data_IF_777008336098
#
_entry.id   IF_777008336098
#
_cell.length_a   1.000
_cell.length_b   1.000
_cell.length_c   1.000
_cell.angle_alpha   90.00
_cell.angle_beta   90.00
_cell.angle_gamma   90.00
#
_symmetry.space_group_name_H-M   'P 1'
#
loop_
_entity.id
_entity.type
_entity.pdbx_description
1 polymer ?
#
# COMPACT_ATOMS: atom_id res chain seq x y z
N UNK A 1 13.17 -96.58 -8.74
CA UNK A 1 12.48 -96.12 -7.65
C UNK A 1 10.73 -95.75 -7.88
N UNK A 2 10.37 -96.53 -8.23
CA UNK A 2 9.43 -96.53 -7.06
C UNK A 2 8.36 -95.49 -6.52
N UNK A 3 7.13 -95.86 -7.03
CA UNK A 3 5.84 -94.96 -6.93
C UNK A 3 5.70 -93.80 -6.53
N UNK A 4 4.69 -93.19 -6.64
CA UNK A 4 3.17 -93.40 -6.19
C UNK A 4 1.71 -92.53 -7.56
N UNK A 5 1.17 -93.43 -7.63
CA UNK A 5 -0.54 -93.25 -7.81
C UNK A 5 -1.20 -91.73 -8.58
N UNK A 6 -2.09 -92.35 -9.33
CA UNK A 6 -3.47 -91.11 -10.07
C UNK A 6 -4.00 -91.28 -8.21
N UNK A 7 -5.05 -90.49 -8.95
CA UNK A 7 -6.68 -90.72 -9.11
C UNK A 7 -7.48 -89.39 -8.97
N UNK A 8 -8.24 -89.52 -10.19
CA UNK A 8 -9.63 -88.86 -10.39
C UNK A 8 -9.94 -87.35 -10.01
N UNK A 9 -10.38 -86.89 -11.18
CA UNK A 9 -11.25 -85.73 -11.80
C UNK A 9 -12.58 -86.19 -11.85
N UNK A 10 -13.50 -85.62 -11.18
CA UNK A 10 -14.64 -84.96 -11.63
C UNK A 10 -15.49 -83.75 -11.44
N UNK A 11 -15.29 -83.60 -12.71
CA UNK A 11 -16.83 -81.89 -13.10
C UNK A 11 -17.62 -81.36 -11.32
N UNK A 12 -16.70 -79.80 -11.67
CA UNK A 12 -18.14 -79.70 -11.51
C UNK A 12 -17.73 -77.71 -11.10
N UNK A 13 -16.94 -77.10 -12.11
CA UNK A 13 -17.17 -75.24 -11.26
C UNK A 13 -18.60 -74.44 -12.64
N UNK A 14 -19.40 -74.06 -12.21
CA UNK A 14 -20.00 -73.27 -12.90
C UNK A 14 -19.31 -71.98 -13.30
N UNK A 15 -19.54 -71.21 -14.65
CA UNK A 15 -19.08 -70.17 -14.50
C UNK A 15 -19.91 -68.95 -14.29
N UNK A 16 -19.02 -68.59 -13.08
CA UNK A 16 -19.71 -66.93 -12.79
C UNK A 16 -19.41 -65.94 -13.82
N UNK A 17 -20.62 -65.59 -14.12
CA UNK A 17 -20.40 -64.45 -15.06
C UNK A 17 -20.05 -63.07 -14.74
N UNK A 18 -18.85 -62.95 -15.58
CA UNK A 18 -17.94 -61.98 -16.06
C UNK A 18 -19.67 -60.67 -16.29
N UNK A 19 -19.79 -60.42 -15.37
CA UNK A 19 -20.84 -58.66 -15.89
C UNK A 19 -19.70 -57.84 -16.01
N UNK A 20 -19.89 -57.29 -17.29
CA UNK A 20 -19.99 -56.61 -18.22
C UNK A 20 -19.91 -55.02 -17.34
N UNK A 21 -19.00 -54.33 -16.80
CA UNK A 21 -19.23 -53.02 -16.22
C UNK A 21 -19.31 -52.20 -17.31
N UNK A 22 -20.03 -51.46 -17.87
CA UNK A 22 -20.52 -50.96 -19.30
C UNK A 22 -19.70 -49.63 -18.66
N UNK A 23 -18.32 -49.42 -19.01
CA UNK A 23 -17.62 -48.27 -19.26
C UNK A 23 -18.26 -47.44 -20.19
N UNK A 24 -19.09 -46.47 -18.94
CA UNK A 24 -19.72 -45.56 -19.25
C UNK A 24 -18.76 -44.37 -20.11
N UNK A 25 -18.88 -44.25 -21.84
CA UNK A 25 -18.12 -43.45 -22.41
C UNK A 25 -18.64 -41.84 -22.07
N UNK A 26 -17.98 -41.15 -21.14
CA UNK A 26 -19.06 -39.72 -21.28
C UNK A 26 -18.70 -39.19 -22.52
N UNK A 27 -19.94 -38.94 -23.52
CA UNK A 27 -19.51 -38.14 -24.86
C UNK A 27 -18.63 -36.78 -24.51
N UNK A 28 -18.46 -36.34 -25.54
CA UNK A 28 -17.49 -35.30 -25.22
C UNK A 28 -18.20 -33.88 -25.27
N UNK A 29 -19.70 -34.14 -25.70
CA UNK A 29 -20.50 -32.90 -25.70
C UNK A 29 -21.12 -32.56 -23.97
N UNK A 30 -20.56 -33.48 -22.79
CA UNK A 30 -21.15 -33.56 -21.42
C UNK A 30 -19.46 -32.60 -20.79
N UNK A 31 -18.73 -32.86 -21.50
CA UNK A 31 -17.36 -32.48 -21.10
C UNK A 31 -17.50 -30.92 -21.74
N UNK A 32 -17.85 -30.53 -23.11
CA UNK A 32 -17.84 -29.39 -23.37
C UNK A 32 -18.37 -28.12 -22.19
N UNK A 33 -19.87 -28.13 -22.29
CA UNK A 33 -20.73 -27.43 -21.62
C UNK A 33 -20.14 -27.11 -19.92
N UNK A 34 -19.66 -28.13 -19.58
CA UNK A 34 -18.79 -27.77 -18.13
C UNK A 34 -17.77 -27.08 -18.01
N UNK A 35 -17.41 -26.39 -19.06
CA UNK A 35 -16.01 -25.74 -19.19
C UNK A 35 -15.79 -24.19 -19.87
N UNK A 36 -17.08 -24.19 -20.87
CA UNK A 36 -17.34 -23.02 -21.43
C UNK A 36 -16.89 -21.81 -20.97
N UNK A 37 -17.52 -20.80 -19.95
CA UNK A 37 -16.48 -20.32 -19.27
C UNK A 37 -16.26 -20.08 -17.90
N UNK A 38 -14.93 -20.21 -18.19
CA UNK A 38 -13.81 -20.59 -16.31
C UNK A 38 -12.93 -19.38 -16.86
N UNK A 39 -13.19 -18.26 -16.68
CA UNK A 39 -12.04 -17.08 -16.54
C UNK A 39 -11.39 -16.86 -15.39
N UNK A 40 -10.56 -16.27 -15.31
CA UNK A 40 -9.57 -16.09 -14.46
C UNK A 40 -9.48 -13.96 -14.53
N UNK A 41 -10.33 -13.41 -13.16
CA UNK A 41 -10.80 -12.27 -13.08
C UNK A 41 -9.33 -12.12 -12.30
N UNK A 42 -8.61 -11.08 -12.92
CA UNK A 42 -7.28 -10.04 -12.25
C UNK A 42 -7.26 -8.68 -12.28
N UNK A 43 -6.17 -8.24 -11.55
CA UNK A 43 -6.19 -6.63 -11.84
C UNK A 43 -5.56 -6.59 -13.10
N UNK A 44 -5.67 -5.92 -14.32
CA UNK A 44 -5.02 -5.24 -15.39
C UNK A 44 -3.66 -4.68 -14.99
N UNK A 45 -2.67 -5.13 -14.89
CA UNK A 45 -0.85 -4.41 -14.43
C UNK A 45 -1.22 -2.99 -15.83
N UNK A 46 -1.48 -3.22 -17.06
CA UNK A 46 -0.97 -1.90 -17.35
C UNK A 46 -1.69 -0.97 -17.20
N UNK A 47 -2.64 -0.73 -16.83
CA UNK A 47 -3.48 0.58 -16.32
C UNK A 47 -3.33 1.04 -15.18
N UNK A 48 -3.12 2.48 -14.80
CA UNK A 48 -3.05 2.51 -13.31
C UNK A 48 -4.56 3.02 -12.27
N UNK A 49 -4.38 2.43 -11.31
CA UNK A 49 -5.79 2.67 -10.77
C UNK A 49 -5.65 3.85 -9.84
N UNK A 50 -6.94 4.60 -10.07
CA UNK A 50 -7.14 5.60 -9.53
C UNK A 50 -7.78 5.98 -8.28
N UNK A 51 -7.62 6.56 -7.19
CA UNK A 51 -7.85 6.84 -5.84
C UNK A 51 -7.16 5.35 -5.07
N UNK A 52 -6.39 4.50 -5.25
CA UNK A 52 -6.41 3.32 -4.94
C UNK A 52 -4.75 3.07 -5.00
N UNK A 53 -3.97 1.72 -4.38
CA UNK A 53 -2.39 1.66 -4.58
C UNK A 53 -3.31 0.17 -4.49
N UNK A 54 -2.20 -0.23 -5.45
CA UNK A 54 -2.22 -1.95 -5.34
C UNK A 54 -0.90 -2.56 -5.55
N UNK A 55 -1.18 -3.99 -4.53
CA UNK A 55 -0.27 -4.32 -4.19
C UNK A 55 0.18 -5.80 -5.07
N UNK A 56 0.36 -6.45 -5.96
CA UNK A 56 0.63 -7.91 -6.62
C UNK A 56 2.05 -8.97 -6.03
N UNK A 57 3.29 -8.07 -5.51
CA UNK A 57 4.41 -8.95 -4.87
C UNK A 57 4.22 -9.38 -3.77
N UNK A 58 4.43 -10.57 -3.24
CA UNK A 58 4.62 -11.03 -1.86
C UNK A 58 6.26 -10.74 -1.29
N UNK A 59 6.09 -10.32 -0.16
CA UNK A 59 7.38 -9.98 0.61
C UNK A 59 7.10 -10.05 2.01
N UNK A 60 8.48 -10.39 2.75
CA UNK A 60 8.19 -10.19 4.41
C UNK A 60 7.41 -8.94 4.87
N UNK A 61 7.21 -7.97 4.35
CA UNK A 61 6.79 -6.46 4.35
C UNK A 61 4.97 -6.39 3.89
N UNK A 62 4.61 -7.23 2.91
CA UNK A 62 3.07 -7.63 2.51
C UNK A 62 3.39 -8.88 1.99
N UNK A 63 2.66 -9.89 2.73
CA UNK A 63 2.43 -11.23 2.59
C UNK A 63 0.84 -11.25 1.63
N UNK A 64 0.91 -11.96 0.76
CA UNK A 64 -0.26 -12.36 -0.20
C UNK A 64 -0.97 -13.73 0.28
N UNK A 65 -1.99 -13.40 0.14
CA UNK A 65 -2.85 -14.72 0.15
C UNK A 65 -3.56 -15.08 -1.32
N UNK A 66 -3.07 -16.31 -1.51
CA UNK A 66 -3.65 -17.07 -2.18
C UNK A 66 -4.41 -17.83 -2.69
N UNK A 67 -5.52 -17.61 -3.62
CA UNK A 67 -6.83 -18.15 -4.38
C UNK A 67 -6.89 -19.73 -4.71
N UNK A 68 -7.38 -20.74 -4.11
CA UNK A 68 -7.39 -22.13 -5.45
C UNK A 68 -8.40 -22.07 -6.14
N UNK A 69 -8.40 -22.22 -7.13
CA UNK A 69 -8.92 -22.03 -7.97
C UNK A 69 -10.15 -23.56 -8.34
N UNK A 70 -9.07 -24.47 -8.35
CA UNK A 70 -8.84 -26.31 -8.34
C UNK A 70 -8.72 -26.90 -10.09
N UNK A 71 -8.75 -28.01 -9.50
CA UNK A 71 -7.98 -28.83 -10.60
C UNK A 71 -8.88 -28.65 -12.15
N UNK A 72 -9.73 -28.23 -11.88
CA UNK A 72 -10.56 -27.31 -13.63
C UNK A 72 -9.77 -26.38 -14.44
N UNK A 73 -9.06 -25.53 -13.55
CA UNK A 73 -8.50 -24.89 -14.38
C UNK A 73 -6.58 -24.86 -14.65
N UNK A 74 -6.14 -24.41 -15.63
CA UNK A 74 -4.89 -24.99 -15.87
C UNK A 74 -3.44 -24.91 -15.24
N UNK A 75 -2.86 -24.86 -14.93
CA UNK A 75 -1.50 -25.37 -14.23
C UNK A 75 -1.21 -24.32 -13.23
N UNK A 76 -1.35 -22.95 -14.41
CA UNK A 76 -0.76 -21.92 -14.15
C UNK A 76 -1.44 -21.01 -12.67
N UNK A 77 -3.24 -21.53 -13.66
CA UNK A 77 -4.04 -20.76 -12.82
C UNK A 77 -4.80 -21.28 -11.58
N UNK A 78 -4.48 -22.86 -11.32
CA UNK A 78 -5.04 -23.08 -10.14
C UNK A 78 -4.60 -22.48 -9.22
N UNK A 79 -3.83 -21.75 -8.70
CA UNK A 79 -3.06 -21.20 -7.16
C UNK A 79 -2.41 -19.39 -8.14
N UNK A 80 -3.23 -18.98 -7.55
CA UNK A 80 -2.92 -17.38 -8.20
C UNK A 80 -3.28 -16.21 -6.64
N UNK A 81 -2.08 -15.17 -6.86
CA UNK A 81 -2.31 -14.70 -5.63
C UNK A 81 -3.50 -13.89 -5.41
N UNK A 82 -4.10 -13.09 -4.38
CA UNK A 82 -5.14 -12.63 -4.16
C UNK A 82 -4.57 -11.36 -4.11
N UNK A 83 -4.79 -10.07 -4.65
CA UNK A 83 -4.59 -8.37 -4.59
C UNK A 83 -4.59 -7.83 -3.72
N UNK A 84 -3.78 -7.00 -2.74
CA UNK A 84 -4.08 -6.13 -1.64
C UNK A 84 -4.40 -4.66 -2.30
N UNK A 85 -5.46 -4.25 -2.29
CA UNK A 85 -6.07 -3.07 -2.72
C UNK A 85 -6.24 -2.37 -1.51
N UNK A 86 -5.19 -0.93 -1.84
CA UNK A 86 -5.84 -0.06 -0.12
C UNK A 86 -6.38 1.15 -1.39
N UNK A 87 -7.51 1.41 -1.08
CA UNK A 87 -8.63 2.71 -1.46
C UNK A 87 -8.45 3.94 -0.43
N UNK A 88 -8.67 4.94 -1.47
CA UNK A 88 -9.04 6.58 0.03
C UNK A 88 -10.56 6.04 0.34
N UNK A 89 -10.45 6.73 1.68
CA UNK A 89 -11.83 7.20 2.34
C UNK A 89 -13.09 7.56 2.04
N UNK A 90 -12.29 8.58 0.98
CA UNK A 90 -13.58 9.61 0.42
C UNK A 90 -13.62 10.24 -0.80
N UNK A 91 -13.45 9.05 -1.76
CA UNK A 91 -13.42 8.73 -3.61
C UNK A 91 -13.75 7.61 -3.80
N UNK A 92 -14.14 8.03 -5.31
CA UNK A 92 -14.48 6.56 -5.94
C UNK A 92 -13.54 5.66 -6.22
N UNK A 93 -12.66 4.87 -5.71
CA UNK A 93 -11.79 3.88 -6.24
C UNK A 93 -11.91 3.21 -7.65
N UNK A 94 -10.63 3.62 -8.42
CA UNK A 94 -11.07 2.73 -9.94
C UNK A 94 -10.27 1.89 -10.57
N UNK A 95 -10.47 0.57 -10.32
CA UNK A 95 -9.42 -0.65 -10.24
C UNK A 95 -9.61 -1.47 -11.73
N UNK A 96 -8.93 -1.49 -12.16
CA UNK A 96 -8.81 -1.90 -13.93
C UNK A 96 -8.73 -3.34 -13.66
N UNK A 97 -9.38 -4.22 -14.56
CA UNK A 97 -9.62 -5.82 -14.28
C UNK A 97 -9.36 -6.21 -15.85
N UNK A 98 -9.17 -7.06 -16.22
CA UNK A 98 -8.90 -8.24 -16.98
C UNK A 98 -9.11 -9.63 -16.79
N UNK A 99 -10.14 -9.93 -17.67
CA UNK A 99 -10.48 -11.18 -18.05
C UNK A 99 -9.82 -12.29 -18.61
N UNK A 100 -9.45 -13.17 -18.24
CA UNK A 100 -8.22 -14.21 -18.90
C UNK A 100 -9.26 -15.54 -19.08
N UNK A 101 -8.65 -16.17 -19.82
CA UNK A 101 -8.76 -17.86 -20.37
C UNK A 101 -8.06 -18.37 -18.88
N UNK A 102 -9.10 -18.84 -18.32
CA UNK A 102 -8.58 -19.73 -17.06
C UNK A 102 -8.43 -21.30 -17.38
N UNK A 103 -9.04 -21.72 -18.34
CA UNK A 103 -8.90 -23.76 -18.87
C UNK A 103 -8.88 -23.29 -20.31
N UNK A 104 -7.61 -23.62 -20.84
CA UNK A 104 -7.85 -24.17 -22.88
C UNK A 104 -7.96 -25.31 -22.76
N UNK A 105 -9.52 -26.16 -23.05
CA UNK A 105 -9.70 -27.38 -23.50
C UNK A 105 -9.39 -27.45 -24.99
N UNK A 106 -9.39 -28.64 -25.07
CA UNK A 106 -9.05 -28.92 -26.60
C UNK A 106 -10.73 -28.80 -27.20
N UNK A 107 -11.39 -27.81 -28.17
CA UNK A 107 -12.75 -28.00 -27.93
C UNK A 107 -13.31 -27.20 -28.32
N UNK A 108 -14.43 -26.50 -28.85
CA UNK A 108 -15.70 -25.13 -29.32
C UNK A 108 -15.98 -24.49 -27.58
N UNK A 109 -15.41 -23.78 -27.54
CA UNK A 109 -16.03 -22.96 -26.30
C UNK A 109 -16.63 -21.51 -27.24
N UNK A 110 -17.43 -20.91 -26.62
CA UNK A 110 -18.10 -19.34 -27.37
C UNK A 110 -17.41 -18.63 -26.74
N UNK A 111 -16.67 -18.33 -25.67
CA UNK A 111 -15.74 -17.61 -24.72
C UNK A 111 -16.32 -16.79 -23.85
N UNK A 112 -17.54 -16.90 -24.07
CA UNK A 112 -18.45 -16.00 -22.98
C UNK A 112 -18.94 -16.43 -21.95
N UNK A 113 -19.44 -15.37 -21.07
CA UNK A 113 -21.00 -15.88 -19.94
C UNK A 113 -20.52 -15.15 -18.76
N UNK A 114 -21.33 -15.30 -17.93
CA UNK A 114 -21.88 -14.29 -16.99
C UNK A 114 -20.50 -14.52 -15.44
N UNK A 115 -20.33 -12.97 -15.12
CA UNK A 115 -19.67 -12.76 -13.82
C UNK A 115 -20.80 -12.15 -12.79
N UNK A 116 -19.94 -12.63 -11.25
CA UNK A 116 -20.79 -12.28 -10.41
C UNK A 116 -19.50 -11.69 -9.17
N UNK A 117 -19.72 -10.76 -9.02
CA UNK A 117 -18.77 -10.06 -7.57
C UNK A 117 -19.70 -10.05 -6.78
N UNK A 118 -19.01 -10.54 -5.54
CA UNK A 118 -19.81 -10.71 -4.17
C UNK A 118 -18.58 -10.20 -3.05
N UNK A 119 -19.22 -8.35 -2.13
CA UNK A 119 -18.52 -7.90 -1.30
C UNK A 119 -18.69 -9.29 0.04
N UNK A 120 -17.93 -9.16 1.28
CA UNK A 120 -17.67 -9.82 2.05
C UNK A 120 -18.44 -8.40 3.10
N UNK A 121 -18.32 -7.47 2.23
CA UNK A 121 -19.17 -6.07 3.08
C UNK A 121 -20.21 -5.89 2.25
N UNK A 122 -21.28 -5.59 2.53
CA UNK A 122 -22.77 -4.97 2.17
C UNK A 122 -23.11 -3.73 2.27
N UNK A 123 -22.16 -3.10 2.35
CA UNK A 123 -21.68 -1.19 2.47
C UNK A 123 -20.83 -0.82 1.94
N UNK A 124 -20.09 -1.64 1.29
CA UNK A 124 -19.44 -1.59 -0.23
C UNK A 124 -20.34 -1.67 -1.29
N UNK A 125 -20.39 -0.92 -2.44
CA UNK A 125 -20.68 -0.26 -3.48
C UNK A 125 -20.20 -0.95 -4.63
N UNK A 126 -20.35 -1.21 -5.32
CA UNK A 126 -19.70 -1.85 -6.30
C UNK A 126 -20.52 -1.51 -7.88
N UNK A 127 -19.95 -0.70 -8.73
CA UNK A 127 -19.67 -1.17 -10.15
C UNK A 127 -19.09 -0.99 -10.78
N UNK A 128 -19.10 -1.52 -12.46
CA UNK A 128 -18.56 -1.73 -13.44
C UNK A 128 -19.16 -0.66 -14.77
N UNK A 129 -17.98 -0.78 -15.17
CA UNK A 129 -17.67 0.55 -16.41
C UNK A 129 -16.64 -0.51 -17.06
N UNK A 130 -17.10 -0.29 -18.35
CA UNK A 130 -16.42 -0.61 -20.19
C UNK A 130 -15.20 0.25 -20.30
N UNK A 131 -14.19 -0.93 -20.51
CA UNK A 131 -12.74 0.05 -20.47
C UNK A 131 -12.67 1.13 -21.80
N UNK A 132 -13.78 1.22 -22.95
CA UNK A 132 -13.06 1.27 -24.11
C UNK A 132 -12.50 2.88 -24.15
N UNK A 133 -12.38 3.62 -23.27
CA UNK A 133 -11.39 4.74 -23.13
C UNK A 133 -11.37 5.27 -22.33
N UNK A 134 -9.45 5.63 -22.29
CA UNK A 134 -8.75 5.76 -20.99
C UNK A 134 -9.21 6.91 -19.76
N UNK A 135 -10.04 7.95 -20.52
CA UNK A 135 -10.37 8.88 -19.99
C UNK A 135 -11.07 9.30 -18.70
N UNK A 136 -11.89 7.91 -17.94
CA UNK A 136 -12.81 8.24 -16.96
C UNK A 136 -13.54 9.55 -16.65
N UNK A 137 -14.41 9.48 -17.60
CA UNK A 137 -15.22 10.77 -17.91
C UNK A 137 -16.97 10.50 -16.90
N UNK A 138 -17.58 11.30 -17.18
CA UNK A 138 -18.56 11.00 -16.14
C UNK A 138 -19.85 10.35 -17.12
N UNK A 139 -19.73 10.16 -18.22
CA UNK A 139 -20.98 9.30 -19.27
C UNK A 139 -19.93 7.40 -20.10
N UNK A 140 -19.47 6.82 -18.98
CA UNK A 140 -18.47 5.91 -19.33
C UNK A 140 -20.16 4.64 -19.19
N UNK A 141 -19.95 3.94 -20.29
CA UNK A 141 -20.89 3.17 -20.36
C UNK A 141 -21.16 2.03 -19.56
N UNK A 142 -22.32 1.40 -18.71
CA UNK A 142 -21.63 0.35 -17.67
C UNK A 142 -21.58 -0.97 -17.97
N UNK A 143 -20.78 -1.93 -17.96
CA UNK A 143 -20.47 -3.14 -18.41
C UNK A 143 -20.85 -3.80 -18.17
N UNK A 144 -22.08 -5.26 -18.97
CA UNK A 144 -22.89 -6.06 -18.78
C UNK A 144 -22.05 -7.44 -18.11
N UNK A 145 -22.17 -7.71 -17.24
CA UNK A 145 -21.33 -8.68 -16.45
C UNK A 145 -21.98 -10.01 -16.99
N UNK A 146 -23.09 -9.71 -17.78
CA UNK A 146 -23.87 -11.08 -18.30
C UNK A 146 -23.47 -11.45 -19.76
N UNK A 147 -22.57 -10.38 -20.21
CA UNK A 147 -21.95 -10.66 -21.43
C UNK A 147 -20.37 -10.51 -21.37
N UNK A 148 -19.93 -10.97 -20.37
CA UNK A 148 -18.65 -11.37 -20.04
C UNK A 148 -17.72 -12.33 -20.92
N UNK A 149 -16.63 -11.78 -21.60
CA UNK A 149 -15.93 -12.42 -22.64
C UNK A 149 -14.05 -12.61 -22.27
N UNK A 150 -13.79 -13.41 -22.57
CA UNK A 150 -12.12 -13.23 -22.64
C UNK A 150 -11.30 -12.62 -23.52
N UNK A 151 -10.53 -11.56 -22.30
CA UNK A 151 -10.07 -10.55 -23.18
C UNK A 151 -10.77 -9.04 -22.71
N UNK A 152 -11.74 -9.24 -21.99
CA UNK A 152 -12.24 -7.82 -21.97
C UNK A 152 -11.63 -7.21 -20.51
N UNK A 153 -11.36 -6.27 -20.88
CA UNK A 153 -11.02 -4.49 -19.58
C UNK A 153 -12.02 -4.15 -19.73
N UNK A 154 -12.38 -4.51 -18.22
CA UNK A 154 -13.22 -3.49 -17.45
C UNK A 154 -12.47 -2.97 -15.90
N UNK A 155 -13.88 -1.50 -15.89
CA UNK A 155 -13.26 -0.93 -14.67
C UNK A 155 -14.18 -1.45 -13.08
N UNK A 156 -13.48 -1.90 -11.92
CA UNK A 156 -14.38 -2.17 -11.40
C UNK A 156 -13.99 -0.60 -10.26
N UNK A 157 -15.39 -0.38 -10.31
CA UNK A 157 -15.71 0.84 -9.10
C UNK A 157 -15.82 0.82 -7.94
N UNK A 158 -15.13 1.45 -6.58
CA UNK A 158 -15.79 1.06 -5.14
C UNK A 158 -16.25 2.36 -4.32
N UNK A 159 -17.09 2.61 -4.19
CA UNK A 159 -17.53 3.53 -3.49
C UNK A 159 -17.42 3.29 -1.59
N UNK A 160 -16.27 4.08 -1.11
CA UNK A 160 -16.08 3.63 0.07
C UNK A 160 -16.70 4.96 0.92
N UNK A 161 -17.25 5.85 0.80
CA UNK A 161 -17.84 7.22 1.52
C UNK A 161 -18.53 6.62 2.38
N UNK A 162 -19.52 5.68 2.54
CA UNK A 162 -19.96 5.20 4.01
C UNK A 162 -19.07 4.12 4.59
N UNK A 163 -17.88 3.52 4.46
CA UNK A 163 -16.91 2.80 4.92
C UNK A 163 -15.88 4.27 6.00
N UNK A 164 -15.76 3.17 7.13
CA UNK A 164 -14.71 3.91 8.18
C UNK A 164 -13.05 3.63 7.40
N UNK A 165 -12.23 4.54 7.83
CA UNK A 165 -10.58 4.05 7.48
C UNK A 165 -10.39 3.08 8.34
N UNK A 166 -9.50 2.01 7.97
CA UNK A 166 -8.59 1.13 7.97
C UNK A 166 -10.27 -0.56 8.14
N UNK A 167 -11.45 -0.38 7.24
CA UNK A 167 -12.26 -1.44 7.12
C UNK A 167 -11.15 -2.44 6.58
N UNK A 168 -11.70 -3.57 6.50
CA UNK A 168 -11.41 -4.62 5.51
C UNK A 168 -12.28 -5.35 4.98
N UNK A 169 -12.44 -5.65 3.80
CA UNK A 169 -12.80 -6.61 3.13
C UNK A 169 -12.92 -7.20 1.93
N UNK A 170 -13.27 -8.31 1.44
CA UNK A 170 -12.93 -8.91 0.30
C UNK A 170 -14.30 -8.95 -0.79
N UNK A 171 -13.71 -9.18 -2.34
CA UNK A 171 -14.56 -8.94 -3.02
C UNK A 171 -14.26 -10.37 -4.02
N UNK A 172 -15.18 -11.32 -3.83
CA UNK A 172 -14.94 -12.71 -4.79
C UNK A 172 -15.52 -12.52 -5.87
N UNK A 173 -15.24 -13.32 -7.10
CA UNK A 173 -15.73 -13.49 -8.20
C UNK A 173 -16.00 -14.53 -8.45
N UNK A 174 -17.08 -14.62 -9.41
CA UNK A 174 -17.72 -16.18 -9.57
C UNK A 174 -18.34 -15.73 -11.04
N UNK A 175 -18.00 -17.35 -11.75
CA UNK A 175 -17.96 -16.87 -13.55
C UNK A 175 -19.29 -18.43 -13.57
N UNK A 176 -20.15 -17.91 -14.37
CA UNK A 176 -21.23 -19.21 -14.84
C UNK A 176 -21.25 -19.20 -16.25
N UNK A 177 -21.95 -20.12 -16.59
CA UNK A 177 -22.28 -20.08 -17.95
C UNK A 177 -23.60 -19.02 -18.49
N UNK A 178 -23.63 -18.99 -19.58
CA UNK A 178 -24.80 -18.09 -19.67
C UNK A 178 -26.31 -18.43 -20.39
N UNK A 179 -25.49 -19.94 -21.02
CA UNK A 179 -27.04 -20.95 -21.59
C UNK A 179 -27.21 -20.84 -22.94
N UNK A 180 -26.39 -19.68 -23.58
CA UNK A 180 -26.88 -19.52 -25.03
C UNK A 180 -26.62 -20.82 -26.03
N UNK A 181 -26.18 -21.48 -25.42
CA UNK A 181 -25.51 -22.85 -26.27
C UNK A 181 -26.74 -23.74 -26.43
N UNK A 182 -26.95 -24.96 -27.08
CA UNK A 182 -27.65 -25.97 -27.43
C UNK A 182 -27.54 -27.23 -26.40
N UNK A 183 -26.51 -26.93 -25.40
CA UNK A 183 -26.33 -27.79 -24.50
C UNK A 183 -27.20 -27.71 -23.18
N UNK A 184 -27.01 -28.24 -22.13
CA UNK A 184 -27.37 -28.38 -21.27
C UNK A 184 -26.63 -27.35 -19.53
N UNK A 185 -27.23 -26.33 -19.74
CA UNK A 185 -26.84 -25.38 -18.74
C UNK A 185 -26.27 -25.64 -17.56
N UNK A 186 -24.75 -25.61 -17.43
CA UNK A 186 -23.91 -25.96 -16.54
C UNK A 186 -24.04 -24.61 -15.55
N UNK A 187 -25.28 -24.80 -14.18
CA UNK A 187 -25.27 -23.70 -13.27
C UNK A 187 -24.27 -23.57 -12.54
N UNK A 188 -23.22 -24.15 -12.69
CA UNK A 188 -21.90 -24.17 -11.87
C UNK A 188 -22.06 -22.19 -11.62
N UNK A 189 -21.38 -22.01 -10.50
CA UNK A 189 -21.16 -20.77 -9.82
C UNK A 189 -19.68 -21.48 -9.52
N UNK A 190 -18.61 -20.83 -10.61
CA UNK A 190 -17.47 -21.19 -10.24
C UNK A 190 -16.26 -19.89 -9.46
N UNK A 191 -15.76 -19.98 -9.04
CA UNK A 191 -14.80 -18.70 -7.79
C UNK A 191 -13.93 -18.60 -9.13
N UNK A 192 -13.67 -17.66 -9.87
CA UNK A 192 -12.44 -17.28 -10.71
C UNK A 192 -11.99 -15.68 -10.28
N UNK A 193 -12.27 -15.28 -8.88
CA UNK A 193 -11.65 -14.06 -8.94
C UNK A 193 -11.49 -13.43 -7.42
N UNK A 194 -10.62 -13.48 -6.67
CA UNK A 194 -11.30 -12.39 -5.32
C UNK A 194 -9.80 -11.33 -4.98
N UNK A 195 -10.65 -10.26 -4.26
CA UNK A 195 -9.56 -9.30 -4.24
C UNK A 195 -9.74 -9.04 -2.81
N UNK A 196 -8.32 -8.65 -1.75
CA UNK A 196 -8.67 -7.80 -0.68
C UNK A 196 -8.34 -6.45 -0.60
N UNK A 197 -9.76 -5.92 -0.15
CA UNK A 197 -9.78 -4.32 0.08
C UNK A 197 -9.34 -3.72 1.24
N UNK A 198 -9.00 -2.92 1.55
CA UNK A 198 -9.20 -2.04 2.57
C UNK A 198 -8.91 -0.53 2.47
N UNK A 199 -9.54 -0.18 2.79
CA UNK A 199 -9.66 1.57 3.27
C UNK A 199 -8.43 1.85 3.90
N UNK A 200 -7.88 2.62 3.35
CA UNK A 200 -6.68 3.82 3.87
C UNK A 200 -7.11 3.74 5.62
N UNK A 201 -5.54 3.36 6.45
CA UNK A 201 -6.01 3.10 7.70
C UNK A 201 -5.13 5.09 8.19
N UNK A 202 -5.63 5.37 9.65
CA UNK A 202 -5.49 6.33 9.94
C UNK A 202 -4.46 7.16 9.80
N UNK A 203 -3.07 6.43 10.05
CA UNK A 203 -1.90 6.40 9.94
C UNK A 203 -0.93 6.21 9.05
N UNK A 204 -1.81 6.30 7.69
CA UNK A 204 -1.76 6.26 6.18
C UNK A 204 -2.52 7.04 5.51
N UNK A 205 -1.77 7.80 4.37
CA UNK A 205 -1.90 8.97 3.57
C UNK A 205 -2.03 8.46 2.30
N UNK A 206 -2.46 8.41 1.08
CA UNK A 206 -2.28 8.48 -0.40
C UNK A 206 -1.61 9.98 -0.90
N UNK A 207 -1.60 9.71 -1.99
CA UNK A 207 -0.79 10.90 -3.15
C UNK A 207 -1.69 12.14 -3.09
N UNK A 208 -2.70 12.19 -3.13
CA UNK A 208 -3.76 13.55 -2.90
C UNK A 208 -3.45 14.06 -2.00
N UNK A 209 -3.28 13.19 -0.74
CA UNK A 209 -3.90 13.98 0.52
C UNK A 209 -1.95 14.69 1.10
N UNK A 210 -1.17 13.78 -0.01
CA UNK A 210 0.14 14.41 0.25
C UNK A 210 0.81 16.18 -0.24
N UNK A 211 -0.25 16.03 -1.31
CA UNK A 211 -0.38 17.33 -2.16
C UNK A 211 -0.68 18.27 -1.93
N UNK A 212 -1.78 18.50 -0.80
CA UNK A 212 -1.90 19.48 -0.13
C UNK A 212 -0.99 19.85 0.53
N UNK A 213 -0.17 19.15 1.58
CA UNK A 213 0.99 19.47 2.30
C UNK A 213 1.81 19.96 1.57
N UNK A 214 2.27 18.99 0.36
CA UNK A 214 3.55 19.87 -0.67
C UNK A 214 3.15 21.41 -1.13
N UNK A 215 1.78 21.34 -1.62
CA UNK A 215 1.35 22.66 -2.08
C UNK A 215 2.19 24.06 -1.23
N UNK A 216 1.32 23.74 -0.01
CA UNK A 216 2.09 24.63 1.34
C UNK A 216 3.81 24.36 1.45
N UNK A 217 4.11 23.45 1.51
CA UNK A 217 5.86 23.33 1.72
C UNK A 217 6.24 24.01 0.50
N UNK A 218 5.55 24.14 -0.41
CA UNK A 218 6.49 24.76 -1.87
C UNK A 218 6.51 26.54 -1.13
N UNK A 219 5.13 26.90 -1.07
CA UNK A 219 4.93 28.48 -0.30
C UNK A 219 6.20 29.07 0.33
N UNK A 220 6.17 28.16 1.19
CA UNK A 220 6.41 28.39 2.78
C UNK A 220 8.25 28.56 1.99
N UNK A 221 8.84 27.05 1.26
CA UNK A 221 10.53 26.96 0.95
C UNK A 221 10.40 28.29 0.12
N UNK A 222 9.84 28.85 -1.15
CA UNK A 222 10.22 29.94 -1.67
C UNK A 222 10.13 31.14 -1.04
N UNK A 223 9.49 31.44 0.16
CA UNK A 223 9.73 32.66 0.76
C UNK A 223 10.64 32.73 1.74
N UNK A 224 11.48 31.26 2.15
CA UNK A 224 12.54 31.64 3.05
C UNK A 224 13.86 31.71 2.09
N UNK A 225 13.61 31.27 0.76
CA UNK A 225 14.72 31.39 -0.34
C UNK A 225 15.01 32.98 -0.46
N UNK A 226 13.72 33.63 -0.08
CA UNK A 226 13.37 35.27 -0.54
C UNK A 226 14.09 36.14 0.20
N UNK A 227 14.00 36.01 1.30
CA UNK A 227 14.39 37.03 2.52
C UNK A 227 14.85 36.50 3.62
N UNK A 228 15.34 37.26 4.73
CA UNK A 228 15.73 36.78 6.01
C UNK A 228 15.74 37.62 6.48
N UNK A 229 14.93 38.15 7.20
CA UNK A 229 15.00 38.96 8.41
C UNK A 229 14.00 40.11 8.97
N UNK A 230 12.76 40.27 8.52
CA UNK A 230 11.52 39.86 9.36
C UNK A 230 10.26 39.70 8.71
N UNK A 231 9.53 39.70 9.52
CA UNK A 231 7.97 38.82 9.35
C UNK A 231 7.71 37.50 10.13
N UNK A 232 6.62 36.63 10.32
CA UNK A 232 6.49 35.51 10.47
C UNK A 232 7.26 34.36 10.41
N UNK A 233 8.48 34.52 9.51
CA UNK A 233 9.63 33.80 9.28
C UNK A 233 10.69 33.86 10.42
N UNK A 234 11.05 34.80 11.59
CA UNK A 234 11.41 34.95 12.56
C UNK A 234 12.08 34.43 13.45
N UNK A 235 11.19 32.95 14.12
CA UNK A 235 11.31 32.31 15.65
C UNK A 235 10.55 31.50 14.93
N UNK A 236 11.57 29.79 15.09
CA UNK A 236 11.01 28.43 15.60
C UNK A 236 10.13 27.92 13.49
N UNK A 237 11.05 28.49 12.73
CA UNK A 237 10.46 28.32 11.33
C UNK A 237 10.23 27.02 11.22
N UNK A 238 11.24 26.13 11.30
CA UNK A 238 11.11 24.87 10.93
C UNK A 238 10.02 23.90 11.94
N UNK A 239 9.70 24.56 12.83
CA UNK A 239 8.28 24.04 13.47
C UNK A 239 7.22 24.70 12.52
N UNK A 240 7.32 25.52 12.22
CA UNK A 240 6.26 26.40 11.63
C UNK A 240 5.63 25.87 10.24
N UNK A 241 7.02 25.38 9.85
CA UNK A 241 6.88 24.86 8.23
C UNK A 241 6.38 23.00 8.22
N UNK A 242 6.53 22.27 9.40
CA UNK A 242 6.47 21.11 9.85
C UNK A 242 4.41 21.33 9.85
N UNK A 243 4.20 22.07 11.20
CA UNK A 243 3.09 21.93 11.56
C UNK A 243 1.93 22.91 10.30
N UNK A 244 2.12 23.27 9.29
CA UNK A 244 1.55 24.00 8.03
C UNK A 244 1.60 22.82 7.30
N UNK A 245 2.66 22.17 6.84
CA UNK A 245 2.28 20.83 6.39
C UNK A 245 1.24 19.88 6.79
N UNK A 246 1.49 19.43 7.93
CA UNK A 246 1.27 18.77 8.63
C UNK A 246 -0.71 19.08 8.60
N UNK A 247 -1.08 20.43 9.31
CA UNK A 247 -2.32 20.67 8.85
C UNK A 247 -2.65 21.19 7.68
N UNK A 248 -2.15 20.96 6.46
CA UNK A 248 -2.66 20.94 5.28
C UNK A 248 -2.98 19.46 5.35
N UNK A 249 -2.25 18.64 4.96
CA UNK A 249 -2.72 16.92 5.28
C UNK A 249 -3.49 16.88 5.27
N UNK A 250 -4.05 16.70 6.55
CA UNK A 250 -5.45 17.04 7.20
C UNK A 250 -6.75 17.57 7.55
N UNK A 251 -6.44 18.75 6.49
CA UNK A 251 -7.10 19.99 6.24
C UNK A 251 -7.74 20.67 7.72
N UNK A 252 -6.86 20.25 8.69
CA UNK A 252 -6.99 21.32 10.02
C UNK A 252 -6.46 22.85 10.33
N UNK A 253 -6.83 24.02 10.68
CA UNK A 253 -6.50 24.99 10.67
C UNK A 253 -6.13 25.38 12.15
N UNK A 254 -7.50 24.79 12.90
CA UNK A 254 -7.60 24.98 14.08
C UNK A 254 -6.50 24.22 15.13
N UNK A 255 -5.82 23.40 15.18
CA UNK A 255 -4.83 22.50 15.67
C UNK A 255 -3.58 22.91 14.97
N UNK A 256 -2.81 23.93 14.07
CA UNK A 256 -1.74 23.67 13.63
C UNK A 256 -1.97 25.36 13.48
N UNK A 257 -0.56 25.55 12.82
CA UNK A 257 -0.29 26.85 12.86
C UNK A 257 -0.56 26.81 11.20
N UNK A 258 -1.63 28.20 11.41
CA UNK A 258 -2.20 28.31 9.74
C UNK A 258 -1.97 30.01 9.60
N UNK A 259 -1.62 30.45 8.48
CA UNK A 259 -1.62 31.69 7.59
C UNK A 259 -2.07 31.31 6.41
N UNK A 260 -2.17 33.04 6.26
CA UNK A 260 -3.02 33.03 4.74
C UNK A 260 -2.05 33.78 4.16
N UNK A 261 -1.70 33.34 3.30
CA UNK A 261 0.02 34.02 2.10
C UNK A 261 -0.91 34.86 1.53
N UNK A 262 -2.13 34.81 0.89
CA UNK A 262 -2.55 36.12 0.01
C UNK A 262 -3.05 37.58 0.98
N UNK A 263 -3.42 37.16 1.96
CA UNK A 263 -3.91 38.42 3.14
C UNK A 263 -2.72 38.68 3.92
N UNK A 264 -1.34 37.82 3.87
CA UNK A 264 -0.21 37.90 5.01
C UNK A 264 -0.71 37.90 6.22
N UNK A 265 -2.09 37.25 6.60
CA UNK A 265 -2.07 37.47 7.95
C UNK A 265 -2.25 35.89 8.51
N UNK A 266 -1.91 36.41 10.27
CA UNK A 266 -1.57 35.03 10.77
C UNK A 266 -3.26 34.17 11.22
N UNK A 267 -4.19 32.71 10.89
CA UNK A 267 -5.53 32.63 11.14
C UNK A 267 -4.84 31.70 12.36
N UNK A 268 -3.73 31.13 12.99
CA UNK A 268 -3.83 30.06 14.47
C UNK A 268 -2.26 29.94 14.33
N UNK A 269 -1.95 30.44 15.43
CA UNK A 269 -0.98 30.32 16.14
C UNK A 269 -0.57 29.58 17.39
N UNK A 270 -1.10 27.83 17.59
CA UNK A 270 -0.35 27.61 18.42
C UNK A 270 1.12 27.35 18.78
N UNK A 271 0.78 26.94 20.16
CA UNK A 271 2.33 27.17 21.47
C UNK A 271 2.88 26.12 20.13
N UNK A 272 4.51 26.73 20.15
CA UNK A 272 5.43 26.37 19.22
C UNK A 272 6.66 26.01 20.14
N UNK A 273 6.73 26.05 21.44
CA UNK A 273 7.75 26.19 22.23
C UNK A 273 9.02 25.48 21.95
N UNK A 274 8.86 24.08 21.52
CA UNK A 274 10.01 23.07 21.01
C UNK A 274 9.64 21.89 19.80
N UNK A 275 10.44 21.49 19.60
CA UNK A 275 9.93 20.27 18.24
C UNK A 275 9.02 19.30 19.10
N UNK A 276 10.03 18.67 20.28
CA UNK A 276 9.33 17.55 21.23
C UNK A 276 8.06 18.19 22.08
N UNK A 277 7.93 19.12 22.20
CA UNK A 277 6.94 19.86 23.03
C UNK A 277 5.43 20.03 22.41
N UNK A 278 5.90 20.05 21.09
CA UNK A 278 4.29 19.96 19.69
C UNK A 278 4.50 19.11 19.32
N UNK A 279 5.42 17.85 19.27
CA UNK A 279 5.44 16.32 19.02
C UNK A 279 4.40 15.65 19.83
N UNK A 280 4.13 16.14 21.13
CA UNK A 280 3.79 15.40 22.47
C UNK A 280 2.40 15.79 22.24
N UNK A 281 2.60 17.35 22.03
CA UNK A 281 0.91 18.49 22.17
C UNK A 281 0.14 17.38 20.65
N UNK A 282 0.85 17.27 19.80
CA UNK A 282 -0.45 16.58 18.55
C UNK A 282 -0.66 15.66 18.83
N UNK A 283 0.45 14.75 19.61
CA UNK A 283 -0.03 13.22 19.83
C UNK A 283 -1.22 13.35 20.86
N UNK A 284 -1.33 14.37 21.95
CA UNK A 284 -2.34 14.41 22.87
C UNK A 284 -3.66 14.98 22.31
N UNK A 285 -3.87 15.76 20.63
CA UNK A 285 -4.61 15.77 19.88
C UNK A 285 -5.44 15.26 19.54
N UNK A 286 -4.53 13.55 19.11
CA UNK A 286 -5.21 12.59 17.91
C UNK A 286 -4.45 12.54 16.98
N UNK A 287 -3.41 13.57 17.02
CA UNK A 287 -3.04 13.54 15.49
C UNK A 287 -1.53 12.27 15.32
N UNK A 288 -1.13 12.16 16.93
CA UNK A 288 -0.19 11.39 16.43
C UNK A 288 -0.54 9.28 16.94
N UNK A 289 0.12 8.43 15.76
CA UNK A 289 -0.24 7.19 16.22
C UNK A 289 0.89 6.57 17.19
N UNK A 290 2.05 6.80 16.85
CA UNK A 290 3.03 6.66 18.31
C UNK A 290 4.25 7.58 18.18
N UNK A 291 4.90 7.46 19.20
CA UNK A 291 5.94 8.64 19.71
C UNK A 291 7.10 7.94 20.13
N UNK A 292 8.28 8.02 19.86
CA UNK A 292 9.38 7.36 20.22
C UNK A 292 10.42 8.21 20.51
N UNK A 293 11.51 8.41 21.55
CA UNK A 293 12.27 9.30 21.94
C UNK A 293 13.58 8.12 21.42
N UNK A 294 14.69 8.36 20.84
CA UNK A 294 15.94 7.84 20.75
C UNK A 294 17.01 8.60 21.82
N UNK A 295 17.37 8.41 22.83
CA UNK A 295 17.99 9.38 23.55
C UNK A 295 19.58 8.51 23.49
N UNK A 296 20.54 9.52 23.39
CA UNK A 296 22.16 9.88 23.50
C UNK A 296 22.72 8.41 22.62
N UNK A 297 22.10 7.09 22.54
CA UNK A 297 22.60 5.95 21.94
C UNK A 297 22.87 5.75 20.67
N UNK A 298 21.97 6.72 20.09
CA UNK A 298 21.77 5.76 18.25
C UNK A 298 22.98 6.80 17.70
N UNK A 299 22.98 7.87 18.29
CA UNK A 299 24.95 8.44 17.86
C UNK A 299 25.68 8.82 18.72
N UNK A 300 26.90 9.02 18.40
CA UNK A 300 28.16 9.30 19.14
C UNK A 300 28.85 10.97 18.28
N UNK A 301 30.48 11.04 18.86
CA UNK A 301 31.27 12.13 18.67
C UNK A 301 32.02 11.73 18.11
N UNK A 302 32.55 11.84 16.66
CA UNK A 302 34.33 11.50 16.76
C UNK A 302 34.55 12.65 16.58
N UNK A 303 35.99 12.90 17.68
CA UNK A 303 37.10 14.22 16.87
C UNK A 303 37.69 13.67 16.04
N UNK A 304 37.96 14.51 14.86
CA UNK A 304 38.30 14.78 13.35
C UNK A 304 39.62 15.47 13.53
N UNK A 305 41.07 15.45 13.43
CA UNK A 305 42.02 16.71 13.39
C UNK A 305 41.94 17.23 11.70
N UNK A 306 41.22 17.85 11.46
CA UNK A 306 40.75 18.35 10.41
C UNK A 306 39.64 19.59 10.23
N UNK A 307 39.85 20.71 9.72
CA UNK A 307 38.86 21.68 9.33
C UNK A 307 37.63 21.55 9.08
N UNK A 308 36.60 21.38 9.66
CA UNK A 308 35.13 21.58 8.93
C UNK A 308 34.88 22.56 8.08
N UNK A 309 33.77 22.29 7.62
CA UNK A 309 33.36 23.76 6.20
C UNK A 309 33.32 25.29 7.09
N UNK A 310 33.18 25.41 8.48
CA UNK A 310 33.03 26.02 9.40
C UNK A 310 34.81 26.67 9.87
N UNK A 311 35.36 26.18 9.79
CA UNK A 311 37.13 26.28 9.60
C UNK A 311 37.28 25.84 11.37
N UNK A 312 36.59 25.12 12.29
CA UNK A 312 36.96 24.59 13.17
C UNK A 312 37.60 23.18 13.48
N UNK A 313 38.82 22.96 14.08
CA UNK A 313 39.69 21.99 14.89
C UNK A 313 39.91 21.94 15.72
N UNK A 314 40.06 20.40 16.45
CA UNK A 314 39.66 19.59 15.36
C UNK A 314 38.01 19.64 15.74
N UNK A 315 37.23 19.11 14.20
CA UNK A 315 36.03 19.07 13.85
C UNK A 315 35.27 18.06 14.37
N UNK A 316 34.27 18.45 14.87
CA UNK A 316 33.41 16.99 15.35
C UNK A 316 32.47 16.38 14.33
N UNK A 317 32.57 14.96 13.99
CA UNK A 317 31.86 14.24 13.05
C UNK A 317 30.93 13.46 14.05
N UNK A 318 29.52 13.37 13.27
CA UNK A 318 28.52 12.15 14.27
C UNK A 318 28.87 11.26 13.71
N UNK A 319 28.83 10.02 14.56
CA UNK A 319 28.49 8.80 13.43
C UNK A 319 27.30 8.05 14.20
N UNK A 320 27.03 6.99 13.17
CA UNK A 320 25.54 5.85 13.97
C UNK A 320 26.76 5.44 15.31
N UNK A 321 26.04 5.06 16.37
CA UNK A 321 26.44 3.45 17.26
C UNK A 321 25.47 2.74 16.56
N UNK A 322 24.60 2.66 16.55
CA UNK A 322 23.59 1.46 15.95
C UNK A 322 22.73 1.76 14.42
N UNK A 323 23.04 1.03 13.63
CA UNK A 323 21.89 1.41 12.39
C UNK A 323 21.21 1.05 12.21
N UNK A 324 20.69 -0.25 12.98
CA UNK A 324 19.25 -0.74 12.96
C UNK A 324 18.48 -0.34 13.68
N UNK A 325 18.51 0.05 14.90
CA UNK A 325 17.67 0.89 15.56
C UNK A 325 16.38 1.38 15.02
N UNK A 326 16.94 2.57 14.11
CA UNK A 326 16.20 3.61 13.42
C UNK A 326 15.60 2.76 12.54
N UNK A 327 16.08 2.13 11.42
CA UNK A 327 15.28 1.16 10.33
C UNK A 327 14.49 0.04 10.69
N UNK A 328 14.75 -0.79 11.93
CA UNK A 328 13.88 -1.72 12.50
C UNK A 328 12.57 -0.84 12.83
N UNK A 329 12.57 0.41 14.05
CA UNK A 329 11.45 0.90 13.83
C UNK A 329 10.41 1.52 13.13
N UNK A 330 10.81 2.01 11.70
CA UNK A 330 10.54 2.21 10.78
C UNK A 330 9.95 0.78 10.19
N UNK A 331 10.50 0.00 9.61
CA UNK A 331 10.04 -1.48 9.33
C UNK A 331 8.78 -1.84 10.04
N UNK A 332 8.95 -1.98 11.54
CA UNK A 332 8.27 -2.62 12.15
C UNK A 332 6.82 -1.51 12.20
N UNK A 333 6.86 -0.07 12.21
CA UNK A 333 5.41 1.08 12.14
C UNK A 333 4.97 0.70 10.38
N UNK A 334 5.43 0.51 9.37
CA UNK A 334 4.74 0.41 8.29
C UNK A 334 4.69 -0.72 8.05
N UNK A 335 5.08 -1.77 8.53
CA UNK A 335 4.68 -3.07 8.14
C UNK A 335 3.39 -3.23 7.29
N UNK A 336 3.03 -4.12 6.42
CA UNK A 336 1.44 -4.43 6.05
C UNK A 336 0.92 -3.13 5.98
N UNK A 337 1.24 -1.69 6.06
CA UNK A 337 -0.11 -0.75 5.70
C UNK A 337 0.84 -0.02 4.36
N UNK A 338 -0.05 -0.38 2.97
CA UNK A 338 0.61 0.11 2.07
C UNK A 338 -0.08 1.58 1.70
N UNK A 339 0.76 2.76 1.26
CA UNK A 339 0.65 3.90 1.38
C UNK A 339 1.79 4.67 1.91
N UNK A 340 1.77 6.00 1.83
CA UNK A 340 2.82 7.24 2.35
C UNK A 340 2.41 7.02 3.85
N UNK A 341 3.51 6.95 4.70
CA UNK A 341 3.30 7.42 6.40
C UNK A 341 4.55 8.86 6.88
N UNK A 342 3.87 9.59 7.30
CA UNK A 342 4.52 10.78 7.77
C UNK A 342 4.79 11.22 9.27
N UNK A 343 6.07 11.32 9.46
CA UNK A 343 6.39 11.05 10.71
C UNK A 343 7.47 12.76 11.41
N UNK A 344 7.19 13.45 12.04
CA UNK A 344 7.17 14.51 12.22
C UNK A 344 8.65 13.85 13.35
N UNK A 345 9.47 14.64 12.80
CA UNK A 345 11.20 14.34 13.70
C UNK A 345 11.84 15.45 13.91
N UNK A 346 12.12 15.43 14.98
CA UNK A 346 12.86 16.57 16.30
C UNK A 346 13.95 15.79 16.16
N UNK A 347 15.60 16.90 16.19
CA UNK A 347 16.87 16.03 15.91
C UNK A 347 17.39 17.60 16.84
N UNK A 348 18.46 17.10 17.26
CA UNK A 348 19.58 17.46 18.33
C UNK A 348 18.71 18.45 19.39
N UNK A 349 18.04 17.77 20.41
CA UNK A 349 18.00 18.24 21.48
C UNK A 349 16.38 19.44 21.31
N UNK A 350 15.67 18.89 20.13
CA UNK A 350 14.54 20.01 19.67
C UNK A 350 14.48 21.37 19.23
N UNK A 351 16.42 21.71 19.02
CA UNK A 351 16.45 22.52 18.46
C UNK A 351 15.88 22.63 17.08
N UNK A 352 16.28 21.50 15.97
CA UNK A 352 15.27 21.33 14.75
C UNK A 352 14.07 20.61 14.63
N UNK A 353 13.48 20.96 13.70
CA UNK A 353 12.18 20.11 13.45
C UNK A 353 12.51 19.66 11.83
N UNK A 354 12.25 18.46 11.43
CA UNK A 354 12.06 18.06 9.69
C UNK A 354 10.61 17.37 9.90
N UNK A 355 10.13 16.53 8.70
CA UNK A 355 9.43 16.06 8.60
C UNK A 355 10.00 14.88 7.47
N UNK A 356 9.63 13.23 7.80
CA UNK A 356 10.48 12.54 6.44
C UNK A 356 8.74 11.60 6.07
N UNK A 357 8.64 11.69 5.15
CA UNK A 357 7.46 10.84 4.45
C UNK A 357 8.52 9.66 3.76
N UNK A 358 7.51 8.62 3.92
CA UNK A 358 8.45 7.36 3.91
C UNK A 358 6.98 6.85 2.62
N UNK A 359 7.20 6.21 1.63
CA UNK A 359 6.61 5.69 0.77
C UNK A 359 6.51 4.18 0.74
N UNK A 360 5.59 3.69 0.77
CA UNK A 360 5.53 2.36 1.29
C UNK A 360 3.90 1.68 0.21
N UNK A 361 4.12 2.63 -1.10
CA UNK A 361 3.14 2.08 -2.11
C UNK A 361 3.42 0.82 -2.40
N UNK A 362 4.71 0.34 -2.56
CA UNK A 362 5.65 -0.62 -2.72
C UNK A 362 6.18 -0.97 -1.87
N UNK A 363 5.69 -2.13 -0.91
CA UNK A 363 6.36 -2.47 0.43
C UNK A 363 7.19 -3.37 0.31
N UNK A 364 7.52 -3.82 -0.75
CA UNK A 364 9.05 -4.79 -0.66
C UNK A 364 10.14 -3.85 -1.48
N UNK A 365 10.26 -2.40 -1.34
CA UNK A 365 11.10 -1.69 -1.84
C UNK A 365 10.97 -0.02 -1.20
N UNK A 366 10.10 -0.26 0.26
CA UNK A 366 10.17 0.82 1.17
C UNK A 366 11.29 2.05 0.14
N UNK A 367 10.60 3.52 0.22
CA UNK A 367 11.80 4.71 0.14
C UNK A 367 11.89 5.63 0.86
N UNK A 368 12.20 6.32 1.24
CA UNK A 368 12.30 7.78 1.80
C UNK A 368 12.73 8.80 1.66
N UNK A 369 11.89 10.01 1.94
CA UNK A 369 12.51 11.58 1.80
C UNK A 369 11.97 12.24 2.91
N UNK A 370 13.46 13.06 3.16
CA UNK A 370 13.49 14.19 4.72
C UNK A 370 13.12 15.67 3.94
N UNK A 371 12.03 16.51 4.25
CA UNK A 371 11.79 17.96 4.56
C UNK A 371 11.97 18.53 5.31
N UNK A 372 12.43 19.77 4.82
CA UNK A 372 12.50 20.96 5.45
C UNK A 372 11.65 22.49 5.53
N UNK A 373 12.06 23.22 6.19
CA UNK A 373 11.69 24.72 5.38
C UNK A 373 11.87 24.86 4.32
N UNK A 374 13.30 25.01 3.67
CA UNK A 374 13.75 25.00 2.42
C UNK A 374 13.33 24.03 1.73
N UNK A 375 12.05 22.87 1.63
CA UNK A 375 11.82 21.90 0.84
C UNK A 375 12.20 20.70 0.98
N UNK A 376 12.29 19.55 0.05
CA UNK A 376 13.39 18.59 -0.39
C UNK A 376 14.57 18.96 0.27
N UNK A 377 15.17 17.83 1.48
CA UNK A 377 16.44 17.85 1.57
C UNK A 377 17.53 16.50 0.41
N UNK A 378 18.54 16.82 0.96
CA UNK A 378 19.35 15.48 0.02
C UNK A 378 19.12 14.35 0.55
N UNK A 379 18.17 14.18 1.73
CA UNK A 379 18.62 13.12 2.46
C UNK A 379 17.39 12.21 2.01
N UNK A 380 17.40 11.07 1.39
CA UNK A 380 16.29 10.66 0.53
C UNK A 380 16.72 9.15 -0.21
N UNK A 381 15.92 8.13 -0.17
CA UNK A 381 16.73 6.97 -0.83
C UNK A 381 15.71 5.64 -0.48
N UNK A 382 16.21 4.65 -0.41
CA UNK A 382 16.22 3.27 0.34
C UNK A 382 15.33 3.19 1.89
N UNK A 383 14.42 2.60 2.15
CA UNK A 383 14.29 2.86 3.84
C UNK A 383 15.54 2.36 4.60
N UNK A 384 16.45 1.27 3.96
CA UNK A 384 17.46 0.96 4.22
C UNK A 384 18.32 1.94 5.28
N UNK A 385 18.12 2.85 4.64
CA UNK A 385 19.34 4.22 4.41
C UNK A 385 18.74 5.17 5.16
N UNK A 386 17.65 5.29 5.89
CA UNK A 386 17.28 5.90 7.10
C UNK A 386 17.91 6.70 7.55
N UNK A 387 18.25 6.25 8.46
CA UNK A 387 19.41 6.15 9.35
C UNK A 387 20.87 7.34 8.74
N UNK A 388 21.43 7.20 8.05
CA UNK A 388 21.75 7.68 7.70
C UNK A 388 21.60 8.95 7.28
N UNK A 389 20.48 9.02 6.54
CA UNK A 389 20.07 10.29 5.99
C UNK A 389 19.72 11.19 7.47
N UNK A 390 19.42 10.72 8.77
CA UNK A 390 19.19 11.46 9.82
C UNK A 390 19.92 12.02 10.68
N UNK A 391 21.11 11.17 10.41
CA UNK A 391 22.27 11.40 10.86
C UNK A 391 22.99 12.45 9.81
N UNK A 392 22.68 12.75 8.60
CA UNK A 392 23.67 13.73 7.75
C UNK A 392 22.74 14.63 8.34
N UNK A 393 21.60 15.25 8.31
CA UNK A 393 20.52 16.27 9.04
C UNK A 393 20.86 16.44 10.17
N UNK A 394 21.10 16.06 11.23
CA UNK A 394 21.52 15.86 12.49
C UNK A 394 23.11 16.53 12.62
N UNK A 395 24.04 15.80 11.55
CA UNK A 395 25.51 16.39 11.72
C UNK A 395 25.18 18.40 11.05
N UNK A 396 24.21 18.26 9.94
CA UNK A 396 24.54 19.58 9.46
C UNK A 396 24.08 20.55 10.90
N UNK A 397 22.76 20.33 11.22
CA UNK A 397 22.45 21.47 12.55
C UNK A 397 22.95 21.15 13.78
N UNK A 398 23.91 20.40 13.76
CA UNK A 398 24.41 20.44 15.02
C UNK A 398 26.02 21.29 14.60
N UNK A 399 26.29 21.26 13.59
CA UNK A 399 27.26 22.24 13.41
C UNK A 399 26.89 23.85 13.45
N UNK A 400 25.73 24.01 13.06
CA UNK A 400 25.23 25.03 12.95
C UNK A 400 25.05 25.12 14.31
N UNK A 401 24.35 24.90 15.11
CA UNK A 401 24.00 24.70 16.43
C UNK A 401 24.89 24.99 17.76
N UNK A 402 26.03 24.64 17.17
CA UNK A 402 27.24 24.47 17.90
C UNK A 402 28.15 26.15 18.48
N UNK A 403 27.72 27.49 17.69
CA UNK A 403 28.31 28.22 17.63
C UNK A 403 27.26 28.86 18.56
N UNK A 404 26.08 28.72 18.53
CA UNK A 404 25.23 29.22 19.55
C UNK A 404 24.66 28.41 21.07
N UNK A 405 24.81 27.18 21.40
CA UNK A 405 24.54 27.16 22.40
C UNK A 405 26.15 25.69 22.99
N UNK A 406 27.22 26.40 22.14
CA UNK A 406 27.99 25.34 22.54
C UNK A 406 28.28 23.51 22.42
N UNK A 407 29.21 22.54 22.87
CA UNK A 407 29.18 22.07 22.92
C UNK A 407 28.11 20.62 23.50
N UNK A 408 27.17 21.28 24.18
CA UNK A 408 26.42 20.14 25.17
C UNK A 408 25.07 20.19 24.59
N UNK A 409 24.91 20.89 23.62
CA UNK A 409 23.75 19.98 22.63
C UNK A 409 23.63 18.23 22.61
N UNK A 410 22.43 17.58 23.05
CA UNK A 410 22.20 16.43 23.06
C UNK A 410 21.32 15.83 21.98
N UNK A 411 22.20 15.13 21.10
CA UNK A 411 21.76 14.31 19.87
C UNK A 411 20.76 13.10 20.06
N UNK A 412 19.69 13.78 20.77
CA UNK A 412 18.14 13.29 20.88
C UNK A 412 17.89 13.59 19.68
N UNK A 413 17.29 12.65 19.26
CA UNK A 413 16.20 12.43 17.98
C UNK A 413 14.70 11.67 18.20
N UNK A 414 13.99 12.22 18.12
CA UNK A 414 12.72 11.77 18.52
C UNK A 414 11.53 11.98 17.16
N UNK A 415 10.52 10.89 16.99
CA UNK A 415 9.51 10.74 16.01
C UNK A 415 8.46 10.47 16.49
N UNK A 416 7.73 11.35 15.97
CA UNK A 416 6.16 11.51 15.91
C UNK A 416 5.68 10.45 14.78
N UNK A 417 5.13 9.30 14.50
CA UNK A 417 4.33 8.85 13.76
C UNK A 417 3.08 9.78 13.18
N UNK A 418 2.72 10.61 12.37
CA UNK A 418 1.56 11.24 12.31
C UNK A 418 0.36 10.36 11.71
N UNK A 419 -1.17 10.76 12.35
CA UNK A 419 -2.25 10.25 11.45
C UNK A 419 -3.24 11.40 11.81
N UNK A 420 -4.20 10.96 10.98
CA UNK A 420 -5.60 11.39 10.69
C UNK A 420 -6.18 11.12 12.10
N UNK A 421 -7.12 12.14 13.26
CA UNK A 421 -7.96 12.07 14.41
C UNK A 421 -9.51 11.76 13.50
#
# INVERSE_FOLDING_TARGET
MKQIKALGLPNKIKPLGLGHAEIKNRTESEAGDKYDFLPVVKINGNESPKNAVISLNDCTENKLEYLNLGNDYDNEWRKYPVANIVIAKNSVARIPLLIKMGYDPIGWQDGDGILEFKSSNASAKLKFIDNDDTDYESDEDAYDLKDAEYGDELVLEIDAKALARGTKFSVSVFASDDGDGLGKTSKRNAICGKFNVKIIENDVFLSEELKKGFDVLSIISQEYRNKHTEGEYSVNYCIQAADRFLGAVVDNKKNFYAYDDKKKIRLNVPDLNNAVARAKKLKSLGYGYDYKDFEGSIFGYREVNQKDEYGNNPSRTLFSKNDKVIVDYFKAIIKNKIGFHIFYLSIVDSLHTLFIVVDNTKPCKPTYKIYDEAGESSSKGSLKDINQGILSQSQWVYLWTKKHVGYWAKLNVSLLKFQRK
#
